data_IF_459712377900
#
_entry.id   IF_459712377900
#
_cell.length_a   1.000
_cell.length_b   1.000
_cell.length_c   1.000
_cell.angle_alpha   90.00
_cell.angle_beta   90.00
_cell.angle_gamma   90.00
#
_symmetry.space_group_name_H-M   'P 1'
#
loop_
_entity.id
_entity.type
_entity.pdbx_description
1 polymer ?
#
# COMPACT_ATOMS: atom_id res chain seq x y z
N UNK A 1 6.08 1.18 -4.00
CA UNK A 1 5.46 1.73 -2.65
C UNK A 1 4.34 2.21 -2.84
N UNK A 2 3.23 1.24 -3.75
CA UNK A 2 1.95 1.53 -4.02
C UNK A 2 1.05 0.78 -3.19
N UNK A 3 1.94 -0.24 -2.32
CA UNK A 3 1.41 -1.33 -1.93
C UNK A 3 -0.13 -1.95 -2.80
N UNK A 4 -1.37 -2.27 -2.07
CA UNK A 4 -2.61 -2.43 -2.54
C UNK A 4 -3.28 -1.33 -2.60
N UNK A 5 -2.83 -0.40 -3.16
CA UNK A 5 -3.88 1.41 -3.14
C UNK A 5 -3.96 1.51 -5.03
N UNK A 6 -4.77 2.07 -5.50
CA UNK A 6 -4.58 2.17 -6.69
C UNK A 6 -4.52 4.12 -6.90
N UNK A 7 -3.33 4.14 -6.90
CA UNK A 7 -2.61 5.34 -7.28
C UNK A 7 -2.23 5.88 -8.29
N UNK A 8 -3.25 6.48 -8.73
CA UNK A 8 -3.58 6.94 -10.52
C UNK A 8 -1.94 8.20 -11.34
N UNK A 9 -1.65 8.83 -9.61
CA UNK A 9 -0.43 9.32 -9.91
C UNK A 9 1.18 9.46 -9.08
N UNK A 10 2.25 8.87 -9.27
CA UNK A 10 2.92 8.42 -8.50
C UNK A 10 4.34 9.48 -9.38
N UNK A 11 4.83 9.91 -8.37
CA UNK A 11 6.16 10.83 -8.68
C UNK A 11 7.07 9.90 -7.26
N UNK A 12 8.29 9.30 -7.64
CA UNK A 12 8.63 8.45 -6.51
C UNK A 12 9.85 9.05 -6.65
N UNK A 13 10.98 9.97 -5.65
CA UNK A 13 12.52 10.03 -5.79
C UNK A 13 13.28 9.62 -4.37
N UNK A 14 14.50 9.20 -5.30
CA UNK A 14 15.24 8.26 -4.49
C UNK A 14 16.72 8.91 -4.27
N UNK A 15 17.79 9.10 -3.11
CA UNK A 15 18.41 10.22 -3.07
C UNK A 15 19.37 8.46 -2.15
N UNK A 16 20.59 8.74 -3.01
CA UNK A 16 21.48 7.20 -2.49
C UNK A 16 22.66 8.30 -1.68
N UNK A 17 22.56 8.55 -0.78
CA UNK A 17 23.56 9.53 -0.17
C UNK A 17 24.97 8.27 0.49
N UNK A 18 25.90 9.06 1.23
CA UNK A 18 26.98 8.43 1.60
C UNK A 18 27.17 8.84 3.32
N UNK A 19 26.81 8.15 4.03
CA UNK A 19 26.65 8.45 5.44
C UNK A 19 27.82 7.78 6.24
N UNK A 20 27.71 8.56 7.64
CA UNK A 20 28.90 8.12 8.67
C UNK A 20 27.82 6.52 9.52
N UNK A 21 27.42 6.16 9.00
CA UNK A 21 25.95 4.94 9.77
C UNK A 21 26.50 3.95 8.73
N UNK A 22 26.75 2.94 9.34
CA UNK A 22 26.62 1.14 8.36
C UNK A 22 25.80 1.59 7.48
N UNK A 23 26.55 1.15 5.59
CA UNK A 23 25.57 1.08 4.67
C UNK A 23 24.28 0.10 5.10
N UNK A 24 22.91 0.82 4.42
CA UNK A 24 21.85 0.36 4.83
C UNK A 24 22.05 -0.59 3.38
N UNK A 25 21.55 -2.19 3.66
CA UNK A 25 21.34 -3.11 2.47
C UNK A 25 20.30 -3.97 2.13
N UNK A 26 20.28 -4.76 1.33
CA UNK A 26 18.85 -5.71 0.99
C UNK A 26 18.80 -6.48 1.71
N UNK A 27 17.22 -6.54 2.52
CA UNK A 27 17.01 -7.74 3.14
C UNK A 27 15.53 -8.55 2.79
N UNK A 28 15.17 -9.36 3.82
CA UNK A 28 14.04 -9.95 3.42
C UNK A 28 13.02 -8.94 2.88
N UNK A 29 12.12 -9.08 1.58
CA UNK A 29 11.20 -8.18 1.00
C UNK A 29 12.25 -7.00 0.20
N UNK A 30 13.33 -7.35 0.25
CA UNK A 30 14.20 -6.20 -0.89
C UNK A 30 13.47 -4.96 -1.14
N UNK A 31 13.02 -4.15 -0.02
CA UNK A 31 12.83 -2.78 0.15
C UNK A 31 11.31 -2.73 -0.07
N UNK A 32 10.42 -3.91 -0.36
CA UNK A 32 9.33 -3.65 -0.06
C UNK A 32 8.20 -3.43 1.01
N UNK A 33 8.84 -4.04 1.97
CA UNK A 33 8.64 -3.52 3.20
C UNK A 33 8.33 -2.11 3.94
N UNK A 34 9.41 -1.20 3.60
CA UNK A 34 9.91 0.18 3.60
C UNK A 34 9.19 0.89 2.87
N UNK A 35 8.83 0.68 1.68
CA UNK A 35 7.76 1.28 0.18
C UNK A 35 6.37 1.45 1.05
N UNK A 36 6.08 0.03 1.87
CA UNK A 36 4.50 -0.01 2.02
C UNK A 36 4.31 0.83 3.47
N UNK A 37 5.34 0.80 4.33
CA UNK A 37 5.74 1.36 5.59
C UNK A 37 5.36 3.02 5.35
N UNK A 38 5.75 3.12 4.65
CA UNK A 38 6.23 4.86 3.93
C UNK A 38 4.47 5.09 3.28
N UNK A 39 3.91 4.14 2.16
CA UNK A 39 2.41 4.31 2.05
C UNK A 39 1.44 4.14 2.89
N UNK A 40 1.66 3.21 3.81
CA UNK A 40 0.58 3.35 5.24
C UNK A 40 0.41 4.28 6.32
N UNK A 41 1.80 4.85 6.32
CA UNK A 41 2.01 6.06 7.36
C UNK A 41 1.66 7.68 6.28
N UNK A 42 1.03 7.51 5.12
CA UNK A 42 1.03 8.46 4.20
C UNK A 42 -0.44 9.17 4.14
N UNK A 43 -1.32 7.10 4.24
CA UNK A 43 -2.73 7.44 4.10
C UNK A 43 -2.95 7.27 5.71
N UNK A 44 -2.45 6.52 6.78
CA UNK A 44 -2.67 7.32 8.31
C UNK A 44 -2.77 9.24 8.81
N UNK A 45 -1.98 9.38 8.12
CA UNK A 45 -1.56 10.81 8.08
C UNK A 45 -3.04 11.78 7.68
N UNK A 46 -3.47 11.27 6.03
CA UNK A 46 -4.33 11.65 5.66
C UNK A 46 -5.65 11.73 6.12
N UNK A 47 -5.55 10.53 6.61
CA UNK A 47 -6.99 10.22 7.31
C UNK A 47 -7.25 10.50 8.62
N UNK A 48 -6.30 11.07 9.18
CA UNK A 48 -6.39 11.71 10.27
C UNK A 48 -6.28 13.66 9.92
N UNK A 49 -5.70 14.04 8.87
CA UNK A 49 -5.87 15.36 8.60
C UNK A 49 -7.63 15.38 8.14
N UNK A 50 -7.94 14.36 7.38
CA UNK A 50 -9.40 14.33 7.35
C UNK A 50 -10.76 14.38 7.94
N UNK A 51 -9.79 13.38 9.07
CA UNK A 51 -11.07 13.56 10.23
C UNK A 51 -11.91 11.76 10.08
N UNK A 52 -11.01 10.75 8.71
CA UNK A 52 -11.57 9.83 8.57
C UNK A 52 -11.28 8.72 9.23
N UNK A 53 -11.74 7.66 9.63
CA UNK A 53 -11.37 6.22 9.71
C UNK A 53 -10.07 5.98 9.26
N UNK A 54 -8.82 5.31 9.48
CA UNK A 54 -7.55 5.01 8.66
C UNK A 54 -8.20 3.80 7.41
N UNK A 55 -8.88 3.05 8.08
CA UNK A 55 -10.02 1.74 6.82
C UNK A 55 -10.27 2.37 5.93
N UNK A 56 -11.41 3.54 6.18
CA UNK A 56 -11.68 4.09 5.22
C UNK A 56 -11.19 4.71 4.31
N UNK A 57 -10.35 5.21 4.58
CA UNK A 57 -9.33 5.42 3.61
C UNK A 57 -8.25 4.58 2.47
N UNK A 58 -8.38 3.52 3.06
CA UNK A 58 -7.91 2.34 2.56
C UNK A 58 -8.91 1.84 1.60
N UNK A 59 -10.18 1.68 2.18
CA UNK A 59 -11.40 0.85 0.83
C UNK A 59 -11.56 2.22 0.08
N UNK A 60 -11.56 3.25 -0.38
CA UNK A 60 -11.66 4.32 -1.24
C UNK A 60 -10.09 4.39 -1.88
N UNK A 61 -9.28 3.61 -1.68
CA UNK A 61 -8.51 3.55 -2.57
C UNK A 61 -7.97 2.13 -3.37
N UNK A 62 -8.56 1.39 -3.05
CA UNK A 62 -8.18 -0.36 -3.36
C UNK A 62 -8.60 -0.34 -4.82
N UNK A 63 -7.73 -0.66 -5.61
CA UNK A 63 -8.41 -1.04 -6.59
C UNK A 63 -9.76 -1.63 -6.83
N UNK A 64 -10.93 -1.31 -7.99
CA UNK A 64 -12.26 -1.58 -8.21
C UNK A 64 -12.00 -3.00 -8.98
N UNK A 65 -12.69 -3.94 -8.84
CA UNK A 65 -13.25 -5.37 -9.39
C UNK A 65 -13.95 -4.91 -10.39
N UNK A 66 -13.88 -6.20 -11.33
CA UNK A 66 -14.75 -6.30 -12.46
C UNK A 66 -15.59 -5.55 -12.83
N UNK A 67 -16.65 -5.81 -12.04
CA UNK A 67 -18.13 -5.55 -11.73
C UNK A 67 -18.56 -3.73 -11.29
N UNK A 68 -17.14 -3.33 -10.71
CA UNK A 68 -17.19 -1.96 -10.53
C UNK A 68 -17.31 -0.76 -11.68
N UNK A 69 -18.42 -0.11 -11.37
CA UNK A 69 -18.63 1.15 -12.46
C UNK A 69 -17.16 2.10 -12.19
N UNK A 70 -16.51 2.50 -13.28
CA UNK A 70 -14.79 3.38 -13.41
C UNK A 70 -15.78 4.66 -12.52
N UNK A 71 -14.95 4.96 -10.96
CA UNK A 71 -15.09 5.45 -10.60
C UNK A 71 -14.61 6.80 -11.82
N UNK A 72 -16.02 7.52 -12.61
CA UNK A 72 -15.88 8.38 -13.24
C UNK A 72 -15.46 9.58 -12.35
N UNK A 73 -14.27 10.59 -12.30
CA UNK A 73 -13.83 11.74 -12.64
C UNK A 73 -13.63 12.32 -14.16
N UNK A 74 -14.16 13.25 -14.42
CA UNK A 74 -13.35 13.73 -15.92
C UNK A 74 -12.01 13.93 -16.10
N UNK A 75 -11.05 12.95 -16.68
CA UNK A 75 -10.23 12.74 -16.54
C UNK A 75 -9.19 14.28 -17.19
N UNK A 76 -8.86 14.18 -15.75
CA UNK A 76 -7.75 15.47 -16.05
C UNK A 76 -6.64 14.39 -16.48
N UNK A 77 -6.87 14.21 -17.78
CA UNK A 77 -5.61 14.07 -18.60
C UNK A 77 -3.94 14.90 -18.34
N UNK A 78 -3.48 15.27 -16.88
CA UNK A 78 -3.00 16.06 -16.77
C UNK A 78 -1.62 15.30 -16.59
N UNK A 79 -0.95 15.82 -18.31
CA UNK A 79 0.42 15.09 -18.96
C UNK A 79 0.84 15.13 -17.87
N UNK A 80 1.49 14.56 -16.56
CA UNK A 80 2.97 14.09 -15.91
C UNK A 80 3.80 13.26 -16.15
N UNK A 81 3.68 12.91 -17.66
CA UNK A 81 4.47 11.41 -18.21
C UNK A 81 6.13 11.68 -18.40
N UNK A 82 7.09 11.55 -17.91
CA UNK A 82 8.18 11.49 -18.46
C UNK A 82 8.20 10.40 -19.19
N UNK A 83 9.05 9.85 -20.10
CA UNK A 83 9.19 9.28 -21.15
C UNK A 83 8.93 7.68 -21.41
N UNK A 84 8.86 7.23 -20.17
CA UNK A 84 7.99 5.94 -19.81
C UNK A 84 6.29 5.42 -19.35
N UNK A 85 5.92 6.70 -18.91
CA UNK A 85 4.58 6.72 -18.29
C UNK A 85 3.95 6.35 -20.02
N UNK A 86 3.50 4.86 -20.09
CA UNK A 86 2.25 4.57 -20.87
C UNK A 86 0.77 4.62 -19.68
N UNK A 87 0.36 5.59 -20.39
CA UNK A 87 -1.69 5.66 -20.08
C UNK A 87 -1.89 3.98 -20.56
N UNK A 88 -2.22 3.61 -18.90
CA UNK A 88 -2.68 2.07 -19.25
C UNK A 88 -4.80 2.42 -19.92
N UNK A 89 -4.92 1.61 -20.68
CA UNK A 89 -6.06 1.99 -21.41
C UNK A 89 -7.19 1.63 -20.46
N UNK A 90 -7.40 0.73 -19.32
CA UNK A 90 -7.93 0.55 -18.02
C UNK A 90 -7.40 0.97 -16.62
N UNK A 91 -7.02 2.28 -16.88
CA UNK A 91 -6.62 2.69 -15.75
C UNK A 91 -7.08 2.85 -13.94
N UNK A 92 -8.25 1.77 -13.98
CA UNK A 92 -8.51 1.81 -12.47
C UNK A 92 -8.29 0.30 -12.47
N UNK A 93 -7.36 -0.16 -13.09
CA UNK A 93 -6.85 -2.33 -13.07
C UNK A 93 -5.28 -2.01 -13.56
N UNK A 94 -4.31 -1.18 -13.56
CA UNK A 94 -3.48 -1.27 -13.49
C UNK A 94 -2.34 -0.49 -12.70
N UNK A 95 -1.32 -0.80 -12.39
CA UNK A 95 -0.41 0.06 -11.33
C UNK A 95 0.21 0.93 -12.07
N UNK A 96 0.99 1.72 -11.04
CA UNK A 96 1.61 2.69 -11.76
C UNK A 96 3.02 2.94 -12.82
N UNK A 97 2.93 1.32 -12.62
CA UNK A 97 4.23 1.01 -13.37
C UNK A 97 3.62 -0.17 -14.75
N UNK A 98 2.57 -0.04 -15.09
CA UNK A 98 1.70 -0.59 -16.00
C UNK A 98 1.56 -2.09 -15.64
N UNK A 99 1.66 -2.84 -14.85
CA UNK A 99 1.20 -4.21 -14.55
C UNK A 99 -0.15 -4.32 -14.50
N UNK A 100 -1.11 -5.54 -15.11
CA UNK A 100 -2.13 -5.72 -14.86
C UNK A 100 -2.59 -6.24 -13.66
N UNK A 101 -3.79 -5.50 -12.88
CA UNK A 101 -3.94 -5.83 -11.64
C UNK A 101 -5.36 -7.22 -11.96
N UNK A 102 -5.29 -8.77 -11.65
CA UNK A 102 -6.60 -8.98 -11.75
C UNK A 102 -6.89 -9.77 -10.49
N UNK A 103 -6.54 -10.04 -9.36
CA UNK A 103 -7.04 -10.20 -8.15
C UNK A 103 -7.37 -8.83 -7.53
N UNK A 104 -8.91 -9.20 -7.33
CA UNK A 104 -9.85 -8.14 -6.40
C UNK A 104 -10.06 -8.78 -5.12
N UNK A 105 -9.11 -9.29 -4.47
CA UNK A 105 -9.85 -10.17 -3.01
C UNK A 105 -9.58 -9.31 -1.99
N UNK A 106 -9.04 -7.92 -2.17
CA UNK A 106 -8.74 -6.86 -0.95
C UNK A 106 -10.44 -6.13 -0.07
N UNK A 107 -10.88 -6.23 -1.12
CA UNK A 107 -12.53 -5.78 -0.27
C UNK A 107 -13.50 -7.27 0.18
N UNK A 108 -13.40 -7.87 0.27
CA UNK A 108 -14.10 -8.98 0.22
C UNK A 108 -12.90 -9.49 2.06
N UNK A 109 -11.50 -9.83 1.59
CA UNK A 109 -10.81 -10.06 2.78
C UNK A 109 -10.82 -8.79 3.83
N UNK A 110 -10.48 -7.48 3.67
CA UNK A 110 -11.33 -6.24 4.27
C UNK A 110 -12.37 -6.52 5.25
N UNK A 111 -13.42 -7.20 4.61
CA UNK A 111 -14.51 -7.12 5.42
C UNK A 111 -14.78 -8.33 6.30
N UNK A 112 -14.00 -9.33 6.31
CA UNK A 112 -13.97 -10.49 6.46
C UNK A 112 -13.55 -10.64 7.73
N UNK A 113 -11.98 -9.91 7.44
CA UNK A 113 -11.17 -9.46 8.46
C UNK A 113 -11.76 -8.72 9.78
N UNK A 114 -12.38 -7.72 9.50
CA UNK A 114 -12.46 -6.41 10.00
C UNK A 114 -13.98 -6.97 11.34
N UNK A 115 -14.59 -7.56 10.07
CA UNK A 115 -15.89 -8.93 10.86
C UNK A 115 -15.18 -9.36 12.09
N UNK A 116 -14.68 -10.47 12.19
CA UNK A 116 -14.03 -11.55 13.05
C UNK A 116 -13.15 -11.15 13.87
N UNK A 117 -12.43 -9.96 13.59
CA UNK A 117 -11.53 -9.13 14.59
C UNK A 117 -12.05 -8.54 15.48
N UNK A 118 -13.91 -8.15 15.32
CA UNK A 118 -14.45 -7.16 15.81
C UNK A 118 -13.71 -5.53 15.98
N UNK A 119 -13.07 -5.18 14.73
CA UNK A 119 -12.05 -4.33 14.60
C UNK A 119 -13.32 -3.16 15.60
N UNK A 120 -14.87 -2.64 14.80
CA UNK A 120 -15.35 -1.31 15.37
C UNK A 120 -15.26 -1.77 16.52
N UNK A 121 -15.57 -2.54 17.68
CA UNK A 121 -15.99 -2.53 18.95
C UNK A 121 -14.74 -2.36 20.05
N UNK A 122 -13.59 -2.74 19.25
CA UNK A 122 -11.89 -2.78 19.67
C UNK A 122 -11.47 -1.20 19.41
N UNK A 123 -12.23 -0.55 18.25
CA UNK A 123 -11.62 0.76 18.44
C UNK A 123 -11.97 1.67 18.77
N UNK A 124 -13.32 1.28 19.61
CA UNK A 124 -14.66 2.53 20.36
C UNK A 124 -13.73 2.20 21.68
N UNK A 125 -13.47 0.99 22.16
CA UNK A 125 -12.61 0.71 23.27
C UNK A 125 -11.68 1.02 23.58
N UNK A 126 -10.64 1.46 22.41
CA UNK A 126 -9.42 1.66 22.73
C UNK A 126 -9.30 3.17 22.32
N UNK A 127 -10.36 4.06 21.97
CA UNK A 127 -10.71 5.49 22.16
C UNK A 127 -11.01 5.79 23.39
N UNK A 128 -12.22 4.98 23.97
CA UNK A 128 -12.41 5.58 25.36
C UNK A 128 -11.42 5.53 26.21
N UNK A 129 -10.49 4.13 26.55
CA UNK A 129 -9.30 4.26 26.90
C UNK A 129 -8.38 5.40 26.86
N UNK A 130 -8.78 6.29 25.62
CA UNK A 130 -7.40 7.40 25.36
C UNK A 130 -7.74 8.26 26.06
N UNK A 131 -9.39 8.59 26.11
CA UNK A 131 -9.75 9.39 26.91
C UNK A 131 -9.44 9.67 28.54
N UNK A 132 -9.61 8.88 28.68
CA UNK A 132 -9.60 8.69 30.01
C UNK A 132 -7.99 8.27 30.43
N UNK A 133 -7.22 8.05 29.56
CA UNK A 133 -5.34 8.12 30.06
C UNK A 133 -4.50 8.89 29.23
N UNK A 134 -4.45 9.92 29.85
CA UNK A 134 -3.44 11.31 29.41
C UNK A 134 -1.98 10.87 28.72
N UNK A 135 -1.44 9.73 29.69
CA UNK A 135 -0.28 9.32 28.96
C UNK A 135 0.01 7.94 28.41
N UNK A 136 -0.60 7.05 28.94
CA UNK A 136 -0.66 5.70 27.52
C UNK A 136 -1.57 5.72 27.07
N UNK A 137 -1.02 5.58 25.75
CA UNK A 137 -2.42 5.20 24.73
C UNK A 137 -2.61 4.06 23.43
N UNK A 138 -3.50 3.91 23.46
CA UNK A 138 -3.86 2.63 22.76
C UNK A 138 -4.19 2.77 21.43
N UNK A 139 -3.94 1.85 20.21
CA UNK A 139 -3.86 1.71 18.96
C UNK A 139 -4.85 -0.13 18.25
N UNK A 140 -5.63 0.84 17.47
CA UNK A 140 -5.41 -0.72 16.31
C UNK A 140 -5.54 0.03 15.41
N UNK A 141 -4.73 -0.99 14.34
CA UNK A 141 -4.68 -0.89 12.78
C UNK A 141 -4.62 -1.73 12.14
N UNK A 142 -5.48 -1.29 10.83
CA UNK A 142 -5.65 -2.41 9.45
C UNK A 142 -4.35 -2.10 8.23
N UNK A 143 -3.71 -3.06 8.13
CA UNK A 143 -2.29 -2.65 6.77
C UNK A 143 -3.02 -3.82 5.64
N UNK A 144 -3.50 -3.70 4.40
CA UNK A 144 -3.27 -4.65 3.53
C UNK A 144 -2.07 -4.80 3.08
N UNK A 145 -1.71 -5.75 2.27
CA UNK A 145 -0.45 -5.98 1.50
C UNK A 145 -0.36 -6.31 0.19
N UNK A 146 0.00 -6.26 -0.71
CA UNK A 146 0.13 -6.77 -2.19
C UNK A 146 1.66 -6.79 -2.02
N UNK A 147 2.26 -7.93 -2.05
CA UNK A 147 3.63 -8.10 -2.64
C UNK A 147 3.76 -9.41 -3.38
N UNK A 148 4.71 -9.37 -4.04
CA UNK A 148 5.23 -9.97 -5.73
C UNK A 148 6.15 -10.35 -4.68
N UNK A 149 7.19 -12.23 -5.03
CA UNK A 149 8.47 -12.43 -4.73
C UNK A 149 8.51 -12.64 -6.35
N UNK A 150 9.21 -11.56 -6.85
CA UNK A 150 10.58 -12.20 -8.10
C UNK A 150 11.30 -11.39 -8.53
N UNK A 151 12.18 -12.07 -8.47
CA UNK A 151 13.43 -11.20 -8.86
C UNK A 151 13.01 -10.90 -10.51
N UNK A 152 13.24 -9.92 -10.98
CA UNK A 152 13.16 -9.50 -12.32
C UNK A 152 14.29 -9.66 -13.52
N UNK A 153 15.14 -9.97 -12.81
CA UNK A 153 16.90 -10.46 -13.61
C UNK A 153 16.32 -11.71 -13.20
N UNK A 154 16.21 -12.54 -14.12
CA UNK A 154 16.30 -14.05 -13.46
C UNK A 154 17.35 -14.94 -13.83
N UNK A 155 18.23 -14.70 -14.93
CA UNK A 155 19.87 -15.16 -14.66
C UNK A 155 20.70 -15.33 -13.04
N UNK A 156 19.78 -14.06 -12.23
CA UNK A 156 20.60 -13.99 -11.24
C UNK A 156 19.65 -14.73 -9.88
N UNK A 157 18.63 -15.60 -10.56
CA UNK A 157 17.79 -16.29 -9.72
C UNK A 157 18.86 -17.89 -9.65
N UNK A 158 19.62 -18.05 -8.55
CA UNK A 158 20.44 -19.40 -8.78
C UNK A 158 20.62 -19.83 -7.22
N UNK A 159 20.73 -21.16 -7.02
CA UNK A 159 20.76 -21.86 -6.17
C UNK A 159 21.85 -23.14 -6.46
N UNK A 160 22.27 -23.38 -5.31
CA UNK A 160 23.38 -24.05 -5.05
C UNK A 160 23.12 -25.13 -3.96
N UNK A 161 23.62 -26.36 -4.26
CA UNK A 161 23.91 -27.31 -3.28
C UNK A 161 24.77 -28.36 -3.20
N UNK A 162 25.67 -28.47 -2.06
CA UNK A 162 26.73 -29.50 -2.24
C UNK A 162 26.17 -30.79 -0.68
N UNK A 163 26.45 -31.94 -1.55
CA UNK A 163 26.23 -32.70 -0.85
C UNK A 163 27.25 -33.66 -0.88
N UNK A 164 27.43 -33.96 0.35
CA UNK A 164 29.02 -35.30 0.78
C UNK A 164 28.52 -35.89 1.13
#
# INVERSE_FOLDING_TARGET
ADNAYLIRHARITSHRLRTNTQSATAFRGFGGPQGMLGMERILDHAAHRLGLDPVEIRRRNFYAGPEAKPRGGPGTGARFGGPHSRAAPDGDRTTPYGMAVTDFVLHEMTEALLASSGYARRREAARAWNDANPVLKRGIAYGPVKFGISFTLTHLNQAGALVH
#
